data_IF_220533805944
#
_entry.id   IF_220533805944
#
_cell.length_a   1.000
_cell.length_b   1.000
_cell.length_c   1.000
_cell.angle_alpha   90.00
_cell.angle_beta   90.00
_cell.angle_gamma   90.00
#
_symmetry.space_group_name_H-M   'P 1'
#
loop_
_entity.id
_entity.type
_entity.pdbx_description
1 polymer ?
#
# COMPACT_ATOMS: atom_id res chain seq x y z
N UNK A 1 -4.21 -29.57 -14.77
CA UNK A 1 -5.54 -29.81 -13.83
C UNK A 1 -4.92 -27.83 -13.49
N UNK A 2 -5.96 -26.91 -14.05
CA UNK A 2 -5.58 -25.97 -13.85
C UNK A 2 -6.30 -24.88 -12.62
N UNK A 3 -5.52 -25.34 -11.61
CA UNK A 3 -5.58 -24.63 -10.22
C UNK A 3 -5.71 -22.86 -10.58
N UNK A 4 -6.43 -22.20 -9.54
CA UNK A 4 -5.97 -20.85 -9.73
C UNK A 4 -5.13 -20.34 -9.33
N UNK A 5 -4.30 -19.63 -9.83
CA UNK A 5 -2.79 -18.97 -9.47
C UNK A 5 -3.31 -18.28 -8.16
N UNK A 6 -2.11 -18.61 -7.13
CA UNK A 6 -1.75 -18.27 -5.70
C UNK A 6 -1.81 -17.07 -5.63
N UNK A 7 -1.53 -16.43 -6.73
CA UNK A 7 -1.76 -14.55 -6.43
C UNK A 7 -3.39 -13.92 -6.26
N UNK A 8 -4.08 -15.07 -7.79
CA UNK A 8 -5.20 -14.92 -7.86
C UNK A 8 -6.39 -15.02 -6.19
N UNK A 9 -5.99 -15.46 -5.52
CA UNK A 9 -6.51 -16.33 -4.50
C UNK A 9 -6.26 -14.90 -3.36
N UNK A 10 -4.85 -14.62 -3.26
CA UNK A 10 -4.66 -13.72 -2.17
C UNK A 10 -5.90 -12.14 -2.58
N UNK A 11 -5.52 -11.69 -3.75
CA UNK A 11 -6.42 -11.18 -4.20
C UNK A 11 -8.07 -10.96 -3.77
N UNK A 12 -8.48 -12.35 -4.06
CA UNK A 12 -10.02 -12.92 -3.13
C UNK A 12 -9.93 -12.56 -2.23
N UNK A 13 -9.06 -12.91 -1.23
CA UNK A 13 -9.28 -12.64 -0.05
C UNK A 13 -8.88 -11.60 0.83
N UNK A 14 -8.37 -10.77 -0.17
CA UNK A 14 -8.03 -9.18 0.27
C UNK A 14 -9.48 -8.19 -0.50
N UNK A 15 -10.22 -8.72 -1.72
CA UNK A 15 -11.55 -8.08 -2.06
C UNK A 15 -12.41 -8.40 -1.03
N UNK A 16 -12.53 -9.87 -0.80
CA UNK A 16 -13.32 -10.16 0.03
C UNK A 16 -13.70 -9.29 1.81
N UNK A 17 -12.35 -8.83 2.56
CA UNK A 17 -12.43 -8.34 3.57
C UNK A 17 -12.59 -6.90 3.22
N UNK A 18 -11.81 -6.48 2.13
CA UNK A 18 -12.05 -5.01 2.15
C UNK A 18 -13.38 -4.16 1.68
N UNK A 19 -14.44 -5.61 1.40
CA UNK A 19 -16.11 -5.32 0.45
C UNK A 19 -16.46 -5.94 2.38
N UNK A 20 -15.99 -6.66 2.81
CA UNK A 20 -16.64 -6.65 4.00
C UNK A 20 -16.55 -5.06 4.74
N UNK A 21 -15.01 -4.57 5.05
CA UNK A 21 -15.07 -3.51 5.50
C UNK A 21 -15.45 -2.45 5.44
N UNK A 22 -16.19 -2.59 3.79
CA UNK A 22 -16.83 -1.06 3.35
C UNK A 22 -18.04 -1.27 3.79
N UNK A 23 -19.02 -2.48 3.77
CA UNK A 23 -20.18 -3.19 4.33
C UNK A 23 -20.23 -2.83 6.23
N UNK A 24 -19.09 -2.83 6.36
CA UNK A 24 -19.31 -2.42 8.52
C UNK A 24 -18.98 -1.26 8.34
N UNK A 25 -20.33 -0.51 8.54
CA UNK A 25 -20.65 0.62 9.09
C UNK A 25 -20.85 0.42 10.48
N UNK A 26 -19.30 0.71 11.03
CA UNK A 26 -18.99 1.15 12.73
C UNK A 26 -17.85 1.19 12.82
N UNK A 27 -17.72 2.29 13.61
CA UNK A 27 -16.35 2.93 14.18
C UNK A 27 -15.31 2.13 14.72
N UNK A 28 -14.08 1.35 13.93
CA UNK A 28 -13.24 1.18 14.63
C UNK A 28 -12.76 2.57 15.62
N UNK A 29 -12.42 2.49 16.75
CA UNK A 29 -11.94 3.55 17.62
C UNK A 29 -10.74 4.05 17.17
N UNK A 30 -11.41 5.78 16.20
CA UNK A 30 -9.87 6.08 15.74
C UNK A 30 -9.10 7.08 16.80
N UNK A 31 -7.98 6.52 16.74
CA UNK A 31 -7.01 7.02 17.38
C UNK A 31 -7.17 8.54 17.40
N UNK A 32 -7.30 9.41 18.39
CA UNK A 32 -7.69 11.02 18.08
C UNK A 32 -6.25 11.47 18.61
N UNK A 33 -5.55 11.70 17.34
CA UNK A 33 -4.95 12.49 16.85
C UNK A 33 -5.30 14.05 16.73
N UNK A 34 -4.32 14.78 17.75
CA UNK A 34 -4.67 16.44 17.70
C UNK A 34 -5.05 16.72 15.87
N UNK A 35 -5.46 17.67 15.37
CA UNK A 35 -6.17 18.16 14.47
C UNK A 35 -4.52 18.74 13.22
N UNK A 36 -4.25 19.64 14.03
CA UNK A 36 -2.69 20.51 13.69
C UNK A 36 -1.68 19.14 13.25
N UNK A 37 -1.78 18.27 14.43
CA UNK A 37 -0.52 17.16 14.30
C UNK A 37 -0.84 16.52 13.06
N UNK A 38 -2.30 15.79 12.83
CA UNK A 38 -2.26 15.42 11.41
C UNK A 38 -2.07 16.24 10.17
N UNK A 39 -2.60 17.44 10.72
CA UNK A 39 -2.49 18.37 8.98
C UNK A 39 -0.83 18.29 8.69
N UNK A 40 0.47 18.65 9.54
CA UNK A 40 1.50 18.49 9.67
C UNK A 40 2.03 16.88 9.18
N UNK A 41 1.26 16.01 9.56
CA UNK A 41 1.97 14.68 9.65
C UNK A 41 1.41 14.30 7.67
N UNK A 42 0.47 14.91 7.52
CA UNK A 42 0.09 14.76 5.75
C UNK A 42 0.94 16.10 4.91
N UNK A 43 1.30 16.88 5.26
CA UNK A 43 2.26 18.01 4.87
C UNK A 43 4.07 17.39 4.18
N UNK A 44 4.31 16.75 5.82
CA UNK A 44 5.29 15.66 5.87
C UNK A 44 5.27 14.75 4.08
N UNK A 45 4.48 14.42 4.17
CA UNK A 45 4.24 13.19 3.33
C UNK A 45 3.97 13.97 2.14
N UNK A 46 3.32 14.76 1.77
CA UNK A 46 3.37 15.64 0.86
C UNK A 46 5.12 16.31 0.20
N UNK A 47 5.32 16.66 1.26
CA UNK A 47 6.64 17.33 0.97
C UNK A 47 7.79 16.33 0.56
N UNK A 48 7.58 14.64 1.29
CA UNK A 48 8.23 13.48 0.90
C UNK A 48 8.15 13.23 -0.91
N UNK A 49 6.96 13.50 -1.24
CA UNK A 49 6.09 12.93 -2.60
C UNK A 49 6.98 14.20 -3.57
N UNK A 50 7.18 15.27 -2.97
CA UNK A 50 7.13 16.51 -3.90
C UNK A 50 8.86 17.12 -4.12
N UNK A 51 9.65 16.34 -3.16
CA UNK A 51 11.08 16.51 -3.16
C UNK A 51 11.98 15.10 -3.64
N UNK A 52 11.49 14.41 -3.83
CA UNK A 52 12.44 12.90 -4.38
C UNK A 52 12.87 13.33 -5.78
N UNK A 53 13.89 12.67 -5.30
CA UNK A 53 15.02 12.28 -6.43
C UNK A 53 14.67 11.27 -7.78
N UNK A 54 14.81 11.38 -9.09
CA UNK A 54 14.45 10.08 -9.98
C UNK A 54 14.53 8.88 -9.25
N UNK A 55 14.08 8.02 -9.24
CA UNK A 55 14.22 7.24 -8.62
C UNK A 55 14.55 5.58 -9.57
N UNK A 56 15.10 5.06 -8.51
CA UNK A 56 16.06 3.74 -9.02
C UNK A 56 15.59 2.44 -9.56
N UNK A 57 13.94 2.75 -9.33
CA UNK A 57 13.26 1.41 -9.73
C UNK A 57 11.68 1.88 -10.90
N UNK A 58 11.77 1.71 -11.97
CA UNK A 58 10.97 1.90 -13.03
C UNK A 58 9.26 1.81 -12.38
N UNK A 59 9.33 0.57 -11.38
CA UNK A 59 7.63 0.76 -11.27
C UNK A 59 7.04 1.83 -10.31
N UNK A 60 8.09 2.43 -9.13
CA UNK A 60 7.60 3.42 -8.52
C UNK A 60 7.31 5.26 -9.00
N UNK A 61 8.38 4.85 -10.20
CA UNK A 61 8.46 6.40 -11.25
C UNK A 61 6.77 6.22 -11.89
N UNK A 62 6.88 5.07 -12.46
CA UNK A 62 5.13 5.35 -13.15
C UNK A 62 3.93 5.41 -12.29
N UNK A 63 4.26 5.20 -10.99
CA UNK A 63 3.31 5.33 -9.89
C UNK A 63 3.10 6.84 -9.81
N UNK A 64 3.85 7.67 -9.37
CA UNK A 64 4.25 8.84 -9.00
C UNK A 64 3.41 10.00 -10.08
N UNK A 65 3.97 9.48 -11.17
CA UNK A 65 3.53 10.45 -12.43
C UNK A 65 1.69 10.38 -13.08
N UNK A 66 1.08 9.17 -12.29
CA UNK A 66 0.34 8.97 -12.15
C UNK A 66 -0.78 8.95 -11.22
N UNK A 67 0.07 9.07 -10.00
CA UNK A 67 -0.44 9.92 -8.93
C UNK A 67 -0.71 11.12 -8.96
N UNK A 68 0.43 11.56 -9.64
CA UNK A 68 0.02 13.23 -10.04
C UNK A 68 -0.95 13.85 -10.69
N UNK A 69 -1.03 13.26 -11.63
CA UNK A 69 -2.30 13.04 -12.23
C UNK A 69 -3.42 12.87 -11.95
N UNK A 70 -3.71 11.97 -11.50
CA UNK A 70 -4.77 11.14 -11.22
C UNK A 70 -5.15 12.10 -9.63
N UNK A 71 -4.58 12.56 -8.67
CA UNK A 71 -4.76 12.94 -7.22
C UNK A 71 -5.48 14.67 -7.82
N UNK A 72 -4.99 15.02 -8.91
CA UNK A 72 -5.75 16.61 -9.43
C UNK A 72 -7.57 16.24 -9.37
N UNK A 73 -8.03 14.89 -9.62
CA UNK A 73 -9.56 14.33 -10.14
C UNK A 73 -9.97 14.04 -8.48
N UNK A 74 -9.81 14.57 -7.75
CA UNK A 74 -9.59 13.65 -6.27
C UNK A 74 -9.97 15.13 -5.21
N UNK A 75 -10.69 14.40 -4.07
CA UNK A 75 -10.95 15.32 -3.02
C UNK A 75 -9.33 15.48 -2.22
N UNK A 76 -9.54 16.72 -1.61
CA UNK A 76 -8.62 16.70 -0.64
C UNK A 76 -8.25 15.43 0.40
N UNK A 77 -8.84 14.67 0.77
CA UNK A 77 -9.21 13.75 1.66
C UNK A 77 -8.34 12.71 0.87
N UNK A 78 -8.65 11.98 -0.21
CA UNK A 78 -8.36 11.31 -0.82
C UNK A 78 -6.73 11.65 -1.34
N UNK A 79 -6.66 12.64 -1.36
CA UNK A 79 -5.16 13.11 -2.32
C UNK A 79 -4.38 12.51 -0.99
N UNK A 80 -4.63 13.20 0.39
CA UNK A 80 -4.13 13.21 1.73
C UNK A 80 -3.56 11.46 1.78
N UNK A 81 -4.64 10.77 2.09
CA UNK A 81 -4.58 9.22 2.07
C UNK A 81 -3.52 8.64 1.03
N UNK A 82 -3.51 9.02 -0.13
CA UNK A 82 -2.88 8.72 -1.41
C UNK A 82 -1.53 8.97 -1.22
N UNK A 83 -1.04 10.19 -0.49
CA UNK A 83 0.42 10.58 -0.62
C UNK A 83 1.08 9.76 1.02
N UNK A 84 0.05 9.24 2.01
CA UNK A 84 0.20 8.93 3.15
C UNK A 84 0.79 7.12 2.37
N UNK A 85 -0.07 6.79 1.39
CA UNK A 85 0.06 5.20 0.84
C UNK A 85 1.69 5.03 0.08
N UNK A 86 1.58 5.91 -0.44
CA UNK A 86 3.05 6.37 -1.27
C UNK A 86 3.90 5.91 -0.70
N UNK A 87 4.29 6.81 0.38
CA UNK A 87 5.67 7.52 1.30
C UNK A 87 5.49 6.06 2.05
N UNK A 88 4.55 5.39 2.61
CA UNK A 88 5.00 4.06 3.36
C UNK A 88 5.75 2.92 2.54
N UNK A 89 4.98 2.67 1.50
CA UNK A 89 5.54 1.73 0.06
C UNK A 89 6.85 2.40 -0.82
N UNK A 90 6.83 3.45 -0.38
CA UNK A 90 8.75 4.04 -0.90
C UNK A 90 9.73 3.46 0.64
N UNK A 91 9.10 3.83 1.42
CA UNK A 91 9.90 3.58 2.70
C UNK A 91 9.98 2.12 2.79
N UNK A 92 9.58 1.40 2.28
CA UNK A 92 9.50 -0.16 2.57
C UNK A 92 9.76 -0.64 1.58
N UNK A 93 10.08 -0.06 0.33
CA UNK A 93 11.22 -0.28 -1.11
C UNK A 93 12.81 0.28 -0.58
N UNK A 94 13.16 1.29 -0.12
CA UNK A 94 13.99 1.59 0.47
C UNK A 94 14.86 0.63 1.75
N UNK A 95 14.09 0.02 2.16
CA UNK A 95 14.28 -1.01 3.29
C UNK A 95 15.32 -1.95 2.30
N UNK A 96 15.08 -2.46 1.49
CA UNK A 96 15.71 -3.36 0.19
C UNK A 96 16.95 -2.94 -1.11
N UNK A 97 16.83 -1.36 -1.05
CA UNK A 97 17.46 -1.21 -2.46
C UNK A 97 18.12 0.41 -1.70
N UNK A 98 18.14 0.46 -0.52
CA UNK A 98 18.56 1.79 0.49
C UNK A 98 20.74 1.29 0.03
N UNK A 99 21.40 2.49 0.49
CA UNK A 99 22.88 1.90 0.67
C UNK A 99 23.51 0.58 1.51
N UNK A 100 22.30 0.42 2.44
CA UNK A 100 22.36 -0.41 3.30
C UNK A 100 21.95 -2.34 2.99
N UNK A 101 21.45 -2.10 1.43
CA UNK A 101 21.12 -3.05 0.67
C UNK A 101 21.75 -4.58 1.02
N UNK A 102 23.09 -4.41 0.71
CA UNK A 102 23.60 -5.79 1.08
C UNK A 102 23.83 -5.76 2.68
N UNK A 103 23.45 -5.98 3.58
CA UNK A 103 23.70 -6.29 4.95
C UNK A 103 22.05 -6.06 5.25
N UNK A 104 21.39 -6.85 4.38
CA UNK A 104 19.72 -7.03 4.85
C UNK A 104 19.42 -8.20 5.90
N UNK A 105 19.13 -8.18 6.81
CA UNK A 105 18.98 -9.00 7.91
C UNK A 105 17.45 -9.13 7.83
N UNK A 106 16.77 -10.92 7.46
CA UNK A 106 15.54 -10.70 7.69
C UNK A 106 15.00 -10.11 8.92
N UNK A 107 15.71 -9.74 10.11
CA UNK A 107 15.19 -9.31 11.56
C UNK A 107 14.43 -7.43 11.01
N UNK A 108 15.21 -6.98 9.78
CA UNK A 108 14.81 -5.61 9.61
C UNK A 108 13.24 -5.49 9.20
N UNK A 109 13.09 -6.77 7.81
CA UNK A 109 11.34 -6.83 7.39
C UNK A 109 10.75 -6.83 8.62
N UNK A 110 11.32 -8.39 9.87
CA UNK A 110 10.50 -8.52 10.93
C UNK A 110 9.93 -7.69 11.68
N UNK A 111 10.87 -6.62 11.64
CA UNK A 111 10.81 -4.91 12.31
C UNK A 111 9.61 -4.37 11.84
N UNK A 112 9.72 -4.16 10.70
CA UNK A 112 8.72 -3.45 9.57
C UNK A 112 7.42 -3.91 9.90
N UNK A 113 7.05 -4.86 9.83
CA UNK A 113 6.31 -5.70 9.68
C UNK A 113 5.64 -5.70 11.19
N UNK A 114 6.11 -5.72 12.40
CA UNK A 114 5.48 -5.59 13.44
C UNK A 114 5.45 -3.52 13.67
N UNK A 115 5.90 -2.87 12.93
CA UNK A 115 5.44 -1.55 13.01
C UNK A 115 4.18 -1.23 12.19
N UNK A 116 4.33 -1.96 10.60
CA UNK A 116 3.04 -2.29 10.35
C UNK A 116 1.70 -2.76 10.77
N UNK A 117 1.96 -3.39 11.83
CA UNK A 117 0.71 -3.77 12.87
C UNK A 117 0.14 -2.90 14.02
N UNK A 118 1.44 -2.16 14.64
CA UNK A 118 1.16 -0.72 15.25
C UNK A 118 0.63 0.45 14.41
N UNK A 119 0.98 0.77 13.37
CA UNK A 119 -0.20 1.25 12.63
C UNK A 119 -1.62 0.76 12.31
N UNK A 120 -1.56 -0.37 12.30
CA UNK A 120 -3.03 -0.70 11.98
C UNK A 120 -3.80 -1.00 13.29
N UNK A 121 -2.90 -0.97 14.74
CA UNK A 121 -3.74 -0.88 15.77
C UNK A 121 -3.60 0.10 16.72
N UNK A 122 -3.54 1.29 15.60
CA UNK A 122 -3.54 2.95 15.82
C UNK A 122 -2.28 3.57 16.75
N UNK A 123 -1.04 2.70 16.65
CA UNK A 123 0.19 3.17 17.92
C UNK A 123 1.29 3.54 16.65
N UNK A 124 1.50 4.75 15.96
CA UNK A 124 2.41 5.06 15.37
C UNK A 124 3.43 5.46 15.91
N UNK A 125 4.81 5.27 14.97
CA UNK A 125 6.01 5.28 15.72
C UNK A 125 6.80 6.94 15.37
N UNK A 126 5.94 7.62 14.25
CA UNK A 126 6.53 8.82 13.64
C UNK A 126 5.28 9.63 13.12
N UNK A 127 5.67 10.70 12.27
CA UNK A 127 4.31 11.44 12.01
C UNK A 127 4.28 11.02 10.69
N UNK A 128 4.76 10.21 9.98
CA UNK A 128 4.58 9.79 8.50
C UNK A 128 3.37 8.25 8.93
N UNK A 129 4.15 7.12 9.94
CA UNK A 129 3.14 6.48 10.45
C UNK A 129 1.93 7.06 10.84
N UNK A 130 1.64 8.03 11.31
CA UNK A 130 0.51 8.53 11.85
C UNK A 130 -0.85 9.07 10.91
N UNK A 131 0.26 9.70 9.71
CA UNK A 131 -0.21 9.79 8.48
C UNK A 131 -1.55 8.34 7.90
N UNK A 132 -0.48 7.72 7.79
CA UNK A 132 -0.79 6.30 7.55
C UNK A 132 -2.29 5.56 8.36
N UNK A 133 -1.73 5.79 9.69
CA UNK A 133 -2.91 5.09 10.51
C UNK A 133 -4.23 6.22 10.41
N UNK A 134 -3.91 6.96 10.13
CA UNK A 134 -5.31 8.28 9.97
C UNK A 134 -6.18 7.59 8.96
N UNK A 135 -4.97 7.31 7.78
CA UNK A 135 -5.94 6.67 6.44
C UNK A 135 -6.83 5.33 6.48
N UNK A 136 -5.69 4.37 7.38
CA UNK A 136 -6.14 3.14 7.42
C UNK A 136 -7.43 2.61 8.85
N UNK A 137 -7.43 3.69 9.20
CA UNK A 137 -9.12 4.39 9.96
C UNK A 137 -10.15 5.20 9.25
N UNK A 138 -9.55 5.75 8.58
CA UNK A 138 -10.56 6.32 7.55
C UNK A 138 -11.13 5.30 6.08
N UNK A 139 -10.19 4.67 5.80
CA UNK A 139 -10.67 3.87 4.03
C UNK A 139 -10.38 2.45 4.61
N UNK A 140 -11.50 1.86 3.89
CA UNK A 140 -11.48 0.19 4.10
C UNK A 140 -10.28 -0.69 3.44
N UNK A 141 -8.86 -0.60 4.07
CA UNK A 141 -7.66 -0.91 3.83
C UNK A 141 -8.00 -1.92 4.55
N UNK A 142 -7.22 -3.03 3.49
CA UNK A 142 -6.89 -4.49 4.57
C UNK A 142 -5.23 -4.65 4.70
N UNK A 143 -4.92 -4.74 6.01
CA UNK A 143 -3.68 -5.11 6.51
C UNK A 143 -2.48 -6.36 5.43
N UNK A 144 -3.80 -7.07 4.80
CA UNK A 144 -2.95 -8.07 4.15
C UNK A 144 -2.32 -7.44 2.69
N UNK A 145 -2.69 -6.51 2.36
CA UNK A 145 -1.79 -6.01 0.81
C UNK A 145 -0.74 -5.39 1.57
N UNK A 146 -0.33 -5.01 2.57
CA UNK A 146 0.60 -4.13 3.15
C UNK A 146 1.56 -5.07 3.66
N UNK A 147 1.18 -6.40 3.83
CA UNK A 147 2.14 -7.67 4.28
C UNK A 147 2.72 -8.24 3.76
N UNK A 148 1.55 -8.89 2.28
CA UNK A 148 2.41 -8.98 0.51
C UNK A 148 3.07 -8.36 -0.08
N UNK A 149 3.26 -6.77 0.59
CA UNK A 149 4.12 -6.09 -0.20
C UNK A 149 5.13 -5.82 0.31
N UNK A 150 5.92 -6.42 1.94
CA UNK A 150 6.81 -6.61 2.63
C UNK A 150 7.09 -8.18 1.95
N UNK A 151 6.14 -9.27 2.14
CA UNK A 151 6.90 -10.28 1.34
C UNK A 151 7.46 -10.41 -0.53
N UNK A 152 6.94 -9.40 -1.03
CA UNK A 152 7.37 -9.14 -2.37
C UNK A 152 8.81 -8.81 -1.76
N UNK A 153 9.33 -7.82 -0.63
CA UNK A 153 10.75 -7.38 -0.58
C UNK A 153 11.32 -8.24 0.30
N UNK A 154 10.99 -9.67 0.38
CA UNK A 154 11.62 -10.59 1.03
C UNK A 154 12.12 -11.07 -0.09
N UNK A 155 11.30 -11.63 -1.00
CA UNK A 155 11.54 -12.18 -2.00
C UNK A 155 13.13 -11.57 -2.94
N UNK A 156 13.29 -10.35 -3.00
CA UNK A 156 14.18 -9.34 -3.40
C UNK A 156 15.33 -9.71 -2.87
N UNK A 157 15.39 -10.12 -1.23
CA UNK A 157 16.59 -10.38 -1.31
C UNK A 157 17.56 -11.44 -0.78
N UNK A 158 16.79 -12.56 -1.85
CA UNK A 158 16.97 -13.89 -1.83
C UNK A 158 17.14 -14.60 -3.18
N UNK A 159 16.65 -13.86 -4.00
CA UNK A 159 15.92 -14.59 -5.76
C UNK A 159 16.63 -13.93 -6.22
N UNK A 160 17.57 -13.86 -6.99
CA UNK A 160 17.86 -13.01 -8.48
C UNK A 160 17.19 -14.02 -10.00
N UNK A 161 16.65 -14.82 -9.93
CA UNK A 161 16.06 -15.26 -10.84
C UNK A 161 14.27 -16.33 -10.71
N UNK A 162 13.37 -16.31 -11.74
CA UNK A 162 12.43 -17.05 -11.50
C UNK A 162 12.08 -17.91 -12.61
N UNK A 163 11.99 -19.24 -11.94
CA UNK A 163 12.06 -20.05 -13.00
C UNK A 163 10.65 -20.72 -13.66
N UNK A 164 9.44 -19.75 -13.70
CA UNK A 164 8.61 -19.64 -14.53
C UNK A 164 7.54 -18.53 -14.36
N UNK A 165 6.72 -18.24 -15.42
CA UNK A 165 5.41 -17.32 -15.40
C UNK A 165 5.10 -16.98 -14.21
N UNK A 166 4.62 -18.04 -13.74
CA UNK A 166 3.77 -18.04 -12.43
C UNK A 166 4.58 -17.38 -11.06
N UNK A 167 5.65 -17.85 -11.08
CA UNK A 167 6.45 -17.00 -9.89
C UNK A 167 6.81 -15.50 -10.21
N UNK A 168 7.12 -15.51 -11.74
CA UNK A 168 6.88 -13.65 -11.78
C UNK A 168 5.82 -12.98 -11.44
N UNK A 169 4.61 -13.90 -11.85
CA UNK A 169 3.55 -13.27 -11.65
C UNK A 169 3.19 -13.14 -10.05
N UNK A 170 3.77 -14.14 -9.47
CA UNK A 170 3.31 -13.58 -7.97
C UNK A 170 4.32 -12.64 -7.89
N UNK A 171 5.75 -12.39 -7.99
CA UNK A 171 6.16 -11.21 -7.42
C UNK A 171 5.67 -10.19 -8.22
N UNK A 172 5.57 -9.59 -9.05
CA UNK A 172 4.64 -8.88 -10.34
C UNK A 172 3.74 -8.50 -8.45
N UNK A 173 3.10 -9.52 -8.26
CA UNK A 173 1.90 -9.08 -7.55
C UNK A 173 2.13 -8.30 -6.31
N UNK A 174 3.07 -8.94 -5.80
CA UNK A 174 3.42 -8.64 -4.60
C UNK A 174 4.11 -6.88 -4.42
N UNK A 175 5.23 -6.99 -5.76
CA UNK A 175 5.47 -5.51 -5.58
C UNK A 175 4.71 -4.35 -6.41
N UNK A 176 3.89 -4.78 -6.92
CA UNK A 176 2.76 -3.60 -7.91
C UNK A 176 1.57 -3.68 -7.36
N UNK A 177 0.94 -5.20 -7.60
CA UNK A 177 -0.65 -5.55 -7.53
C UNK A 177 -0.80 -4.97 -5.88
N UNK A 178 0.07 -5.15 -5.21
CA UNK A 178 -0.71 -4.96 -3.76
C UNK A 178 -0.45 -3.22 -3.78
N UNK A 179 0.01 -2.47 -4.42
CA UNK A 179 -0.25 -1.09 -3.81
C UNK A 179 -1.70 -0.51 -5.34
N UNK A 180 -1.65 -1.50 -5.70
CA UNK A 180 -3.02 -1.19 -6.74
C UNK A 180 -4.03 -1.85 -5.72
N UNK A 181 -4.20 -2.48 -4.77
CA UNK A 181 -5.04 -3.14 -3.87
C UNK A 181 -4.95 -2.19 -2.92
N UNK A 182 -4.03 -1.27 -2.21
CA UNK A 182 -3.80 -0.29 -1.22
C UNK A 182 -4.62 0.90 -1.79
N UNK A 183 -4.48 1.56 -3.70
CA UNK A 183 -4.91 2.42 -3.89
C UNK A 183 -6.77 2.03 -4.12
N UNK A 184 -7.27 1.59 -4.88
CA UNK A 184 -8.70 1.23 -4.81
C UNK A 184 -9.48 1.80 -3.91
N UNK A 185 -9.71 1.27 -2.30
CA UNK A 185 -10.47 2.08 -1.65
C UNK A 185 -10.37 3.24 -1.17
N UNK A 186 -9.11 3.93 -1.48
CA UNK A 186 -9.00 5.33 -1.33
C UNK A 186 -9.46 6.40 -2.91
N UNK A 187 -9.29 5.66 -3.90
CA UNK A 187 -9.76 6.28 -4.96
C UNK A 187 -11.46 6.39 -4.87
N UNK A 188 -11.79 4.73 -4.15
CA UNK A 188 -13.55 4.60 -4.33
C UNK A 188 -13.73 4.37 -5.59
N UNK A 189 -15.28 3.61 -5.45
CA UNK A 189 -15.31 3.05 -7.23
C UNK A 189 -16.97 3.66 -6.57
N UNK A 190 -17.52 4.32 -7.90
CA UNK A 190 -18.67 5.00 -8.05
C UNK A 190 -20.03 4.41 -7.90
N UNK A 191 -20.75 4.93 -6.90
CA UNK A 191 -21.92 3.84 -6.60
C UNK A 191 -23.18 3.25 -7.86
N UNK A 192 -23.12 3.94 -8.86
CA UNK A 192 -23.56 3.93 -10.35
C UNK A 192 -22.93 2.97 -11.37
N UNK A 193 -21.39 2.77 -10.39
CA UNK A 193 -20.84 1.63 -11.87
C UNK A 193 -21.51 0.46 -11.86
N UNK A 194 -21.71 -0.13 -13.20
CA UNK A 194 -21.94 -1.19 -13.39
C UNK A 194 -21.36 -2.48 -13.33
N UNK A 195 -20.02 -1.96 -13.17
CA UNK A 195 -19.05 -3.09 -13.05
C UNK A 195 -18.82 -3.53 -11.22
N UNK A 196 -18.68 -4.88 -11.30
CA UNK A 196 -18.53 -5.35 -9.83
C UNK A 196 -17.19 -5.29 -9.32
N UNK A 197 -17.19 -4.89 -7.65
CA UNK A 197 -16.64 -4.72 -6.88
C UNK A 197 -14.96 -5.53 -7.53
N UNK A 198 -14.91 -6.86 -7.60
CA UNK A 198 -14.20 -7.64 -7.80
C UNK A 198 -13.91 -7.27 -9.31
N UNK A 199 -14.22 -6.89 -10.46
CA UNK A 199 -14.05 -6.47 -11.91
C UNK A 199 -12.94 -5.26 -11.44
N UNK A 200 -13.59 -4.18 -10.64
CA UNK A 200 -12.69 -3.37 -10.63
C UNK A 200 -11.04 -3.90 -10.04
N UNK A 201 -11.35 -4.66 -8.58
CA UNK A 201 -10.68 -5.06 -7.87
C UNK A 201 -8.97 -5.69 -9.37
N UNK A 202 -9.58 -6.46 -10.07
CA UNK A 202 -9.18 -7.56 -10.94
C UNK A 202 -8.74 -6.59 -12.12
N UNK A 203 -8.82 -5.23 -12.22
CA UNK A 203 -8.52 -4.19 -13.54
C UNK A 203 -7.02 -3.52 -12.81
N UNK A 204 -7.29 -3.66 -11.47
CA UNK A 204 -6.08 -2.73 -10.66
C UNK A 204 -4.44 -3.91 -10.73
N UNK A 205 -4.29 -4.49 -11.05
CA UNK A 205 -3.51 -5.82 -11.04
C UNK A 205 -2.88 -6.33 -12.44
#
# INVERSE_FOLDING_TARGET
>A
MNGIPFADLQVQEIIERQSKNLAREGPREKPQFHPKFLAEAYERCRTFVQNMPRPSIQFVVKFKHCLDAGTLLMTKERQKATWAIYVWCRRTDELVNGPNAGHMSSAVLNGWEDRLQDIFNGRPYDMLDAALTDTVFKFPLDVKSFRDMIEGMRMDTGKCRYKNFQELYLYCYYVAGTVGLMSVPVMGIAPESPVSTQTIYNAAL
#
